data_IF_184005786388
#
_entry.id   IF_184005786388
#
_cell.length_a   1.000
_cell.length_b   1.000
_cell.length_c   1.000
_cell.angle_alpha   90.00
_cell.angle_beta   90.00
_cell.angle_gamma   90.00
#
_symmetry.space_group_name_H-M   'P 1'
#
loop_
_entity.id
_entity.type
_entity.pdbx_description
1 polymer ?
#
# COMPACT_ATOMS: atom_id res chain seq x y z
N UNK A 1 -2.91 0.79 -18.59
CA UNK A 1 -4.13 0.30 -17.59
C UNK A 1 -5.21 -0.24 -18.36
N UNK A 2 -5.52 0.72 -19.52
CA UNK A 2 -7.28 0.03 -20.36
C UNK A 2 -7.04 -1.46 -21.20
N UNK A 3 -5.44 -1.33 -21.45
CA UNK A 3 -5.39 -2.36 -22.68
C UNK A 3 -5.23 -3.63 -21.72
N UNK A 4 -4.34 -3.35 -20.36
CA UNK A 4 -4.27 -4.72 -19.48
C UNK A 4 -5.98 -5.01 -19.29
N UNK A 5 -6.72 -3.98 -18.59
CA UNK A 5 -8.16 -4.72 -18.05
C UNK A 5 -8.70 -5.28 -19.79
N UNK A 6 -8.88 -4.55 -20.47
CA UNK A 6 -9.31 -5.43 -21.55
C UNK A 6 -8.95 -6.59 -21.54
N UNK A 7 -7.69 -6.64 -22.13
CA UNK A 7 -7.17 -8.31 -22.15
C UNK A 7 -7.48 -8.93 -20.87
N UNK A 8 -7.96 -8.93 -19.61
CA UNK A 8 -8.05 -9.43 -18.10
C UNK A 8 -9.76 -9.82 -18.63
N UNK A 9 -10.40 -8.58 -19.18
CA UNK A 9 -11.99 -8.90 -19.53
C UNK A 9 -12.44 -10.11 -20.44
N UNK A 10 -11.29 -9.90 -21.20
CA UNK A 10 -11.13 -10.75 -22.75
C UNK A 10 -11.00 -12.47 -22.51
N UNK A 11 -10.58 -13.12 -21.55
CA UNK A 11 -9.23 -13.99 -20.90
C UNK A 11 -10.14 -14.72 -19.59
N UNK A 12 -10.95 -13.67 -18.68
CA UNK A 12 -11.31 -13.80 -17.55
C UNK A 12 -13.19 -13.64 -17.49
N UNK A 13 -14.07 -14.23 -18.71
CA UNK A 13 -15.44 -14.16 -19.00
C UNK A 13 -16.22 -13.99 -17.94
N UNK A 14 -16.13 -14.77 -16.70
CA UNK A 14 -16.67 -14.95 -15.62
C UNK A 14 -16.35 -14.13 -14.32
N UNK A 15 -15.42 -13.27 -14.70
CA UNK A 15 -14.78 -11.97 -13.68
C UNK A 15 -15.67 -10.47 -13.42
N UNK A 16 -16.48 -10.40 -12.64
CA UNK A 16 -17.03 -8.77 -11.80
C UNK A 16 -15.79 -7.86 -11.91
N UNK A 17 -15.09 -6.54 -13.11
CA UNK A 17 -14.25 -6.05 -12.62
C UNK A 17 -15.07 -4.56 -12.48
N UNK A 18 -14.10 -4.12 -11.07
CA UNK A 18 -14.49 -2.96 -10.92
C UNK A 18 -13.12 -2.02 -11.00
N UNK A 19 -13.41 -0.79 -11.19
CA UNK A 19 -12.20 0.02 -11.49
C UNK A 19 -12.20 1.29 -10.80
N UNK A 20 -11.26 1.49 -10.13
CA UNK A 20 -11.02 2.94 -9.34
C UNK A 20 -9.56 3.43 -9.58
N UNK A 21 -9.69 4.71 -10.46
CA UNK A 21 -9.26 5.54 -10.72
C UNK A 21 -8.24 6.60 -9.68
N UNK A 22 -8.59 7.16 -9.01
CA UNK A 22 -8.88 7.59 -7.49
C UNK A 22 -8.36 6.90 -6.21
N UNK A 23 -7.94 7.55 -5.19
CA UNK A 23 -8.20 6.84 -3.88
C UNK A 23 -9.51 6.93 -2.91
N UNK A 24 -10.10 8.07 -3.68
CA UNK A 24 -11.58 8.10 -3.34
C UNK A 24 -12.75 7.28 -4.07
N UNK A 25 -12.33 6.54 -5.18
CA UNK A 25 -13.22 5.67 -6.04
C UNK A 25 -12.84 3.70 -5.07
N UNK A 26 -11.16 4.20 -5.04
CA UNK A 26 -10.67 3.00 -4.50
C UNK A 26 -11.54 2.36 -3.23
N UNK A 27 -11.20 3.77 -2.05
CA UNK A 27 -12.25 3.71 -0.81
C UNK A 27 -13.80 3.30 -1.08
N UNK A 28 -14.46 4.07 -1.88
CA UNK A 28 -16.00 3.74 -1.99
C UNK A 28 -16.17 2.20 -3.01
N UNK A 29 -15.34 1.69 -3.90
CA UNK A 29 -15.26 0.45 -3.91
C UNK A 29 -15.09 -0.87 -3.16
N UNK A 30 -14.22 -0.48 -2.11
CA UNK A 30 -14.26 -1.43 -1.33
C UNK A 30 -14.90 -1.30 -0.03
N UNK A 31 -15.82 0.13 0.37
CA UNK A 31 -16.64 0.03 1.04
C UNK A 31 -18.28 -0.95 0.56
N UNK A 32 -18.14 -0.69 -0.95
CA UNK A 32 -19.58 -1.14 -2.05
C UNK A 32 -19.43 -2.51 -1.99
N UNK A 33 -17.72 -3.49 -2.00
CA UNK A 33 -17.46 -4.25 -2.57
C UNK A 33 -16.92 -5.14 -1.66
N UNK A 34 -17.73 -6.31 -0.47
CA UNK A 34 -17.04 -6.43 0.16
C UNK A 34 -16.84 -8.16 -0.13
N UNK A 35 -17.50 -8.45 -0.88
CA UNK A 35 -17.31 -10.05 -1.87
C UNK A 35 -16.21 -9.79 -2.61
N UNK A 36 -15.28 -8.63 -3.07
CA UNK A 36 -14.18 -8.65 -3.70
C UNK A 36 -13.18 -9.99 -3.13
N UNK A 37 -12.76 -10.77 -4.50
CA UNK A 37 -11.53 -11.81 -4.30
C UNK A 37 -10.32 -10.97 -4.55
N UNK A 38 -10.12 -10.38 -5.00
CA UNK A 38 -8.50 -9.75 -5.11
C UNK A 38 -8.46 -8.21 -5.45
N UNK A 39 -7.96 -7.64 -5.16
CA UNK A 39 -7.53 -6.26 -5.35
C UNK A 39 -5.93 -6.02 -6.13
N UNK A 40 -6.19 -5.64 -7.75
CA UNK A 40 -4.64 -5.45 -8.53
C UNK A 40 -4.36 -3.76 -8.04
N UNK A 41 -3.73 -3.27 -7.30
CA UNK A 41 -3.28 -2.42 -6.38
C UNK A 41 -2.49 -1.63 -7.67
N UNK A 42 -2.56 -0.58 -8.24
CA UNK A 42 -1.19 0.22 -8.68
C UNK A 42 -0.83 1.19 -7.62
N UNK A 43 0.22 1.09 -7.26
CA UNK A 43 0.69 2.43 -6.40
C UNK A 43 0.93 3.75 -6.32
N UNK A 44 0.99 3.94 -7.90
CA UNK A 44 0.84 5.50 -8.18
C UNK A 44 -0.81 5.88 -9.01
N UNK A 45 -1.44 5.59 -8.40
CA UNK A 45 -2.65 5.96 -8.98
C UNK A 45 -3.12 7.76 -8.19
N UNK A 46 -3.76 8.67 -8.72
CA UNK A 46 -3.89 9.94 -7.95
C UNK A 46 -4.38 9.91 -6.76
N UNK A 47 -4.01 10.89 -6.07
CA UNK A 47 -4.00 10.36 -4.44
C UNK A 47 -3.09 9.67 -3.71
N UNK A 48 -2.61 8.80 -3.74
CA UNK A 48 -2.19 7.54 -3.43
C UNK A 48 -0.66 7.98 -2.50
N UNK A 49 -0.70 7.34 -1.59
CA UNK A 49 1.19 7.94 -1.25
C UNK A 49 1.69 6.58 -1.16
N UNK A 50 2.38 5.64 -2.20
CA UNK A 50 2.45 4.83 -2.67
C UNK A 50 2.69 3.22 -1.66
N UNK A 51 3.49 3.06 -0.75
CA UNK A 51 2.64 1.60 0.50
C UNK A 51 2.08 2.12 1.45
N UNK A 52 1.53 3.49 1.35
CA UNK A 52 0.48 3.88 2.56
C UNK A 52 -0.73 3.41 2.56
N UNK A 53 -1.03 2.89 0.39
CA UNK A 53 -2.19 2.34 0.35
C UNK A 53 -2.29 1.02 0.18
N UNK A 54 -1.35 0.69 0.40
CA UNK A 54 -1.38 -0.92 0.51
C UNK A 54 -1.50 -1.45 1.89
N UNK A 55 -0.87 -0.65 2.83
CA UNK A 55 -1.13 -0.61 4.17
C UNK A 55 -2.14 -0.34 4.80
N UNK A 56 -2.99 0.16 4.26
CA UNK A 56 -4.51 1.17 4.57
C UNK A 56 -5.35 0.42 4.54
N UNK A 57 -5.25 -0.51 2.99
CA UNK A 57 -6.16 -1.43 2.58
C UNK A 57 -6.23 -3.03 3.45
N UNK A 58 -4.90 -3.55 3.56
CA UNK A 58 -4.42 -4.70 4.19
C UNK A 58 -5.00 -4.08 5.76
N UNK A 59 -5.20 -3.10 6.51
CA UNK A 59 -5.88 -3.04 7.67
C UNK A 59 -6.98 -2.72 7.64
N UNK A 60 -7.44 -2.61 6.76
CA UNK A 60 -9.29 -2.23 6.81
C UNK A 60 -10.01 -3.71 6.31
N UNK A 61 -8.96 -4.34 5.01
CA UNK A 61 -9.94 -5.75 4.36
C UNK A 61 -8.47 -6.42 4.99
N UNK A 62 -8.32 -7.22 5.98
CA UNK A 62 -7.16 -7.76 6.10
C UNK A 62 -7.31 -9.29 5.25
N UNK A 63 -8.79 -9.87 5.14
CA UNK A 63 -8.58 -11.29 3.84
C UNK A 63 -8.43 -11.29 2.42
N UNK A 64 -9.13 -9.87 2.49
CA UNK A 64 -8.67 -9.18 1.13
C UNK A 64 -7.36 -9.26 0.23
N UNK A 65 -7.17 -10.18 -0.97
CA UNK A 65 -5.65 -10.61 -1.33
C UNK A 65 -5.31 -9.41 -2.22
N UNK A 66 -4.10 -8.69 -2.23
CA UNK A 66 -3.63 -7.89 -2.23
C UNK A 66 -2.51 -8.05 -3.38
N UNK A 67 -2.66 -7.93 -4.80
CA UNK A 67 -1.50 -7.70 -5.84
C UNK A 67 -1.08 -6.47 -6.51
N UNK A 68 0.30 -6.12 -6.11
CA UNK A 68 0.56 -5.00 -6.24
C UNK A 68 1.12 -4.91 -7.96
N UNK A 69 0.79 -3.97 -8.63
CA UNK A 69 1.05 -3.46 -9.99
C UNK A 69 1.96 -2.17 -9.98
N UNK A 70 3.00 -2.33 -10.35
CA UNK A 70 3.86 -1.20 -10.21
C UNK A 70 5.20 -1.46 -11.50
N UNK A 71 5.36 0.13 -12.10
CA UNK A 71 6.35 0.51 -13.12
C UNK A 71 7.42 0.34 -12.47
N UNK A 72 8.00 0.08 -11.34
CA UNK A 72 8.91 -0.15 -10.46
C UNK A 72 9.40 -1.72 -10.30
N UNK A 73 10.14 -1.96 -10.33
CA UNK A 73 10.20 -3.74 -10.56
C UNK A 73 11.51 -3.87 -9.68
N UNK A 74 12.38 -3.04 -8.68
CA UNK A 74 13.48 -3.18 -8.03
C UNK A 74 13.24 -4.36 -6.64
N UNK A 75 14.26 -5.13 -6.23
CA UNK A 75 14.15 -5.51 -5.53
C UNK A 75 13.96 -5.03 -4.24
N UNK A 76 13.99 -3.76 -3.91
CA UNK A 76 13.67 -3.17 -2.26
C UNK A 76 12.25 -2.91 -2.89
N UNK A 77 11.70 -3.09 -3.65
CA UNK A 77 9.96 -2.08 -4.15
C UNK A 77 9.21 -3.53 -4.10
N UNK A 78 9.34 -4.34 -4.33
CA UNK A 78 9.08 -5.41 -4.70
C UNK A 78 9.16 -6.46 -3.20
N UNK A 79 9.93 -6.21 -2.41
CA UNK A 79 10.13 -6.49 -0.71
C UNK A 79 9.31 -5.53 0.22
N UNK A 80 9.60 -4.19 0.00
CA UNK A 80 8.74 -3.40 0.41
C UNK A 80 7.41 -3.81 0.27
N UNK A 81 6.59 -4.12 -0.67
CA UNK A 81 5.27 -4.50 -0.95
C UNK A 81 5.31 -6.00 -0.49
N UNK A 82 5.25 -7.09 -0.54
CA UNK A 82 5.37 -8.18 0.69
C UNK A 82 5.35 -7.90 1.91
N UNK A 83 6.37 -7.09 2.68
CA UNK A 83 6.57 -6.88 3.94
C UNK A 83 5.04 -5.87 4.57
N UNK A 84 4.55 -5.39 3.91
CA UNK A 84 3.27 -4.24 3.73
C UNK A 84 1.82 -5.36 3.63
N UNK A 85 2.36 -6.76 3.07
CA UNK A 85 1.33 -7.36 3.16
C UNK A 85 0.56 -7.73 1.87
N UNK A 86 1.13 -7.20 0.54
CA UNK A 86 0.96 -7.80 -0.42
C UNK A 86 0.64 -9.42 -0.81
N UNK A 87 0.12 -9.81 -1.30
CA UNK A 87 -0.24 -11.53 -2.13
C UNK A 87 0.51 -11.54 -3.31
N UNK A 88 0.98 -10.60 -3.38
CA UNK A 88 1.78 -10.37 -5.07
C UNK A 88 1.93 -9.56 -5.72
N UNK A 89 3.28 -9.23 -6.36
CA UNK A 89 3.99 -8.05 -6.79
C UNK A 89 4.35 -8.34 -7.97
N UNK A 90 3.56 -7.73 -9.31
CA UNK A 90 3.59 -8.05 -10.60
C UNK A 90 3.98 -6.68 -11.85
N UNK A 91 5.31 -6.67 -11.89
CA UNK A 91 5.63 -5.28 -12.93
C UNK A 91 4.89 -5.04 -13.69
N UNK A 92 4.67 -3.86 -14.32
CA UNK A 92 3.58 -3.03 -15.39
C UNK A 92 4.43 -3.99 -16.72
N UNK A 93 5.39 -4.40 -16.90
CA UNK A 93 6.44 -5.00 -18.02
C UNK A 93 5.88 -6.38 -17.98
N UNK A 94 5.50 -7.28 -16.81
CA UNK A 94 5.14 -8.27 -16.99
C UNK A 94 4.10 -8.57 -17.82
N UNK A 95 4.58 -10.34 -18.85
CA UNK A 95 3.66 -10.37 -19.91
C UNK A 95 2.49 -10.62 -19.46
N UNK A 96 1.00 -10.98 -20.23
CA UNK A 96 -0.35 -11.04 -19.66
C UNK A 96 -0.09 -12.37 -19.32
N UNK A 97 0.09 -13.60 -19.50
CA UNK A 97 0.22 -14.62 -19.34
C UNK A 97 0.72 -14.86 -18.13
N UNK A 98 1.87 -14.21 -17.66
CA UNK A 98 1.79 -14.29 -16.27
C UNK A 98 1.33 -13.49 -15.04
N UNK A 99 1.01 -12.52 -15.66
CA UNK A 99 -0.32 -11.34 -14.70
C UNK A 99 -1.61 -12.72 -14.78
N UNK A 100 -1.58 -13.32 -15.47
CA UNK A 100 -3.26 -14.39 -15.08
C UNK A 100 -2.40 -15.47 -14.12
N UNK A 101 -1.38 -15.80 -14.67
CA UNK A 101 -0.61 -16.87 -13.59
C UNK A 101 -0.58 -16.35 -12.14
N UNK A 102 -0.19 -15.38 -12.04
CA UNK A 102 0.23 -14.58 -10.34
C UNK A 102 -1.11 -14.31 -10.09
N UNK A 103 -2.65 -14.18 -10.61
CA UNK A 103 -3.76 -13.74 -10.10
C UNK A 103 -3.99 -14.82 -9.87
N UNK A 104 -4.16 -16.35 -10.50
CA UNK A 104 -4.62 -17.03 -10.12
C UNK A 104 -4.19 -18.15 -9.02
N UNK A 105 -2.49 -17.88 -8.72
CA UNK A 105 -1.93 -18.42 -7.69
C UNK A 105 -2.08 -17.47 -6.37
N UNK A 106 -2.09 -16.44 -6.81
CA UNK A 106 -3.09 -15.70 -5.20
C UNK A 106 -4.39 -16.26 -4.77
N UNK A 107 -5.02 -15.86 -6.21
CA UNK A 107 -6.46 -17.07 -5.50
C UNK A 107 -6.42 -17.96 -4.78
N UNK A 108 -5.46 -18.91 -5.17
CA UNK A 108 -5.46 -20.17 -4.45
C UNK A 108 -4.73 -19.99 -3.36
N UNK A 109 -4.98 -18.77 -2.41
CA UNK A 109 -3.78 -18.34 -1.54
C UNK A 109 -2.22 -18.57 -1.26
N UNK A 110 -1.66 -18.92 -2.42
CA UNK A 110 0.02 -18.68 -2.57
C UNK A 110 0.31 -17.15 -3.06
N UNK A 111 1.23 -16.65 -2.66
CA UNK A 111 2.14 -15.75 -2.99
C UNK A 111 2.68 -15.88 -4.43
N UNK A 112 2.89 -14.75 -5.14
CA UNK A 112 3.34 -14.29 -6.20
C UNK A 112 4.48 -12.87 -6.30
N UNK A 113 5.93 -13.69 -6.88
CA UNK A 113 6.35 -12.53 -7.16
C UNK A 113 7.52 -13.05 -7.81
N UNK A 114 8.25 -11.76 -8.76
CA UNK A 114 8.98 -12.09 -10.03
C UNK A 114 10.18 -13.13 -9.34
N UNK A 115 10.39 -13.93 -10.33
CA UNK A 115 11.42 -15.10 -10.42
C UNK A 115 12.67 -14.76 -9.64
N UNK A 116 13.13 -13.78 -10.29
CA UNK A 116 14.83 -12.83 -10.00
C UNK A 116 14.55 -12.33 -8.80
N UNK A 117 13.59 -12.08 -8.09
CA UNK A 117 13.64 -11.60 -6.74
C UNK A 117 14.08 -12.33 -5.54
N UNK A 118 14.84 -12.18 -4.15
CA UNK A 118 14.93 -13.06 -3.32
C UNK A 118 14.66 -12.81 -2.15
N UNK A 119 13.22 -13.14 -1.37
CA UNK A 119 12.89 -12.21 0.01
C UNK A 119 13.76 -12.43 0.87
N UNK A 120 14.59 -13.52 0.84
CA UNK A 120 15.10 -14.18 2.10
C UNK A 120 16.27 -13.23 2.46
N UNK A 121 16.70 -12.33 1.29
CA UNK A 121 17.96 -11.50 1.68
C UNK A 121 17.71 -10.62 1.75
N UNK A 122 16.18 -9.76 1.64
CA UNK A 122 15.89 -8.29 2.18
C UNK A 122 14.64 -8.76 3.49
N UNK A 123 14.51 -9.65 3.92
CA UNK A 123 14.01 -9.93 5.23
C UNK A 123 14.69 -8.86 6.40
N UNK A 124 16.06 -9.09 5.97
CA UNK A 124 17.21 -8.81 6.78
C UNK A 124 17.30 -6.90 7.03
N UNK A 125 16.37 -6.32 6.56
CA UNK A 125 16.83 -4.98 6.92
C UNK A 125 15.48 -3.99 7.26
N UNK A 126 14.15 -4.64 7.00
CA UNK A 126 13.07 -3.91 7.43
C UNK A 126 12.05 -4.15 9.11
N UNK A 127 12.54 -3.82 10.30
CA UNK A 127 12.11 -3.88 11.28
C UNK A 127 10.98 -2.63 10.84
N UNK A 128 11.26 -1.43 10.01
CA UNK A 128 10.08 -0.60 10.68
C UNK A 128 8.84 -0.82 9.39
N UNK A 129 8.87 -1.45 8.73
CA UNK A 129 7.22 -2.41 8.16
C UNK A 129 6.51 -2.97 9.12
N UNK A 130 7.41 -3.72 9.61
CA UNK A 130 6.62 -4.97 10.93
C UNK A 130 5.61 -3.99 12.19
N UNK A 131 6.77 -2.62 12.29
CA UNK A 131 6.37 -1.77 13.65
C UNK A 131 4.96 -1.06 12.73
N UNK A 132 4.98 -0.48 11.41
CA UNK A 132 3.78 0.30 10.95
C UNK A 132 2.68 -0.50 10.54
N UNK A 133 2.21 -1.88 10.40
CA UNK A 133 1.77 -2.50 10.41
C UNK A 133 1.16 -2.93 12.44
N UNK A 134 1.74 -2.72 12.98
CA UNK A 134 1.49 -2.44 14.62
C UNK A 134 0.23 -1.83 14.94
N UNK A 135 0.22 -0.43 13.85
CA UNK A 135 -0.59 0.63 14.24
C UNK A 135 -1.75 0.05 14.23
N UNK A 136 -2.82 0.57 15.06
CA UNK A 136 -4.23 0.75 14.52
C UNK A 136 -4.61 1.28 13.39
N UNK A 137 -5.83 1.31 12.82
CA UNK A 137 -6.22 2.08 11.97
C UNK A 137 -6.16 3.53 12.10
N UNK A 138 -6.54 3.78 13.11
CA UNK A 138 -6.24 5.69 13.92
C UNK A 138 -5.23 6.13 13.93
N UNK A 139 -4.44 5.07 14.23
CA UNK A 139 -3.06 5.59 14.61
C UNK A 139 -2.40 5.58 13.08
N UNK A 140 -2.43 4.84 12.29
CA UNK A 140 -1.95 4.79 10.61
C UNK A 140 -2.66 6.27 10.16
N UNK A 141 -3.74 6.85 10.26
CA UNK A 141 -4.62 7.88 9.54
C UNK A 141 -3.64 9.03 10.41
N UNK A 142 -3.49 9.30 12.01
CA UNK A 142 -3.01 10.25 12.28
C UNK A 142 -1.42 10.59 11.88
N UNK A 143 -0.68 9.24 12.21
CA UNK A 143 0.60 9.07 11.47
C UNK A 143 0.69 9.68 9.99
N UNK A 144 -0.09 9.44 8.85
CA UNK A 144 -0.47 10.24 7.65
C UNK A 144 -0.27 11.37 7.83
N UNK A 145 -1.68 12.02 8.45
CA UNK A 145 -1.68 13.91 8.59
C UNK A 145 -0.96 14.42 9.60
N UNK A 146 0.31 13.52 10.40
CA UNK A 146 1.68 14.39 10.33
C UNK A 146 1.97 14.47 9.04
N UNK A 147 2.63 13.48 8.19
CA UNK A 147 3.37 13.49 7.09
C UNK A 147 2.42 14.37 6.02
N UNK A 148 1.40 15.25 6.02
CA UNK A 148 0.95 16.12 5.85
C UNK A 148 1.35 17.54 6.51
N UNK A 149 1.94 17.68 7.53
CA UNK A 149 2.09 18.55 7.81
C UNK A 149 0.77 19.35 9.16
N UNK A 150 -0.58 18.55 9.41
CA UNK A 150 -0.91 18.98 10.34
C UNK A 150 -1.06 19.01 11.95
N UNK A 151 -1.24 20.13 12.44
CA UNK A 151 -0.79 20.33 13.81
C UNK A 151 -1.80 19.24 14.76
N UNK A 152 -1.56 19.17 15.52
CA UNK A 152 -2.19 18.40 16.40
C UNK A 152 -4.14 18.84 16.70
N UNK A 153 -4.23 20.23 16.51
CA UNK A 153 -5.16 20.77 16.87
C UNK A 153 -6.40 20.37 15.70
N UNK A 154 -5.32 20.51 14.51
CA UNK A 154 -6.48 20.50 13.23
C UNK A 154 -6.55 18.82 13.07
N UNK A 155 -5.68 18.31 13.39
CA UNK A 155 -6.27 16.57 13.15
C UNK A 155 -7.27 16.09 14.51
N UNK A 156 -7.51 16.71 15.46
CA UNK A 156 -7.98 16.72 16.26
C UNK A 156 -9.39 16.87 16.05
N UNK A 157 -9.77 18.85 15.00
CA UNK A 157 -10.82 19.10 14.73
C UNK A 157 -11.16 18.22 13.52
N UNK A 158 -10.10 17.63 12.92
CA UNK A 158 -10.90 16.44 11.63
C UNK A 158 -11.10 15.64 11.79
N UNK A 159 -10.75 14.81 13.25
CA UNK A 159 -11.05 13.37 13.51
C UNK A 159 -12.54 13.55 14.33
N UNK A 160 -12.74 14.57 14.95
CA UNK A 160 -13.84 14.82 15.81
C UNK A 160 -13.35 14.14 17.45
N UNK A 161 -12.15 14.58 17.47
CA UNK A 161 -11.17 13.99 19.00
C UNK A 161 -10.77 15.30 19.90
N UNK A 162 -10.20 14.98 20.87
CA UNK A 162 -9.80 15.64 21.54
C UNK A 162 -8.06 16.07 20.94
N UNK A 163 -7.62 17.26 21.57
CA UNK A 163 -6.54 17.68 21.07
C UNK A 163 -5.30 16.71 22.48
N UNK A 164 -6.03 16.93 23.47
CA UNK A 164 -5.33 15.42 24.17
C UNK A 164 -5.15 13.66 23.71
N UNK A 165 -5.98 13.53 23.54
CA UNK A 165 -6.82 12.07 22.34
C UNK A 165 -5.81 12.06 21.63
N UNK A 166 -5.41 12.87 20.44
CA UNK A 166 -3.99 12.93 19.32
C UNK A 166 -2.77 12.87 20.11
N UNK A 167 -2.62 13.80 21.20
CA UNK A 167 -1.23 13.40 21.88
C UNK A 167 -0.85 12.36 22.19
N UNK A 168 -2.06 11.73 22.83
CA UNK A 168 -1.70 10.02 23.40
C UNK A 168 -2.01 8.99 22.19
N UNK A 169 -2.17 9.35 21.11
CA UNK A 169 -2.30 8.44 19.63
C UNK A 169 -0.31 8.91 19.52
N UNK A 170 -0.14 9.77 19.37
CA UNK A 170 1.03 10.00 18.77
C UNK A 170 2.09 9.23 19.96
N UNK A 171 1.97 9.88 21.46
CA UNK A 171 2.91 8.91 21.70
C UNK A 171 3.09 7.77 21.80
N UNK A 172 1.79 6.72 21.24
CA UNK A 172 1.68 5.21 21.11
C UNK A 172 2.22 5.20 19.78
N UNK A 173 2.11 6.01 18.57
CA UNK A 173 2.74 5.64 17.66
C UNK A 173 4.26 5.57 17.69
N UNK A 174 5.34 6.76 18.08
CA UNK A 174 6.21 6.88 18.48
C UNK A 174 6.65 5.76 19.20
N UNK A 175 6.24 5.61 20.13
CA UNK A 175 6.34 3.89 20.71
C UNK A 175 6.54 2.94 20.18
N UNK A 176 5.53 2.42 18.70
CA UNK A 176 5.38 1.47 18.41
C UNK A 176 6.34 1.54 16.90
N UNK A 177 6.65 2.77 16.44
CA UNK A 177 7.86 2.96 15.59
C UNK A 177 8.89 3.06 16.07
N UNK A 178 9.29 3.11 17.42
CA UNK A 178 10.84 3.00 18.27
C UNK A 178 11.48 4.31 17.68
N UNK A 179 10.54 5.40 17.71
CA UNK A 179 11.31 6.87 17.37
C UNK A 179 10.97 7.58 18.21
N UNK A 180 11.76 8.67 18.56
CA UNK A 180 11.57 9.76 19.49
C UNK A 180 10.58 10.89 19.72
N UNK A 181 10.65 10.90 18.28
CA UNK A 181 9.66 12.28 17.98
C UNK A 181 8.75 11.97 16.60
N UNK A 182 8.03 13.47 16.40
CA UNK A 182 6.70 13.72 15.29
C UNK A 182 7.85 13.57 13.96
N UNK A 183 9.27 14.40 13.75
CA UNK A 183 9.91 14.29 12.56
C UNK A 183 10.35 12.84 12.19
N UNK A 184 11.12 12.11 13.45
CA UNK A 184 11.55 11.09 12.97
C UNK A 184 10.11 9.99 12.63
N UNK A 185 8.89 9.94 12.93
CA UNK A 185 8.06 9.32 12.49
C UNK A 185 7.38 9.41 10.99
N UNK A 186 7.56 10.73 10.85
CA UNK A 186 7.27 11.36 9.70
C UNK A 186 8.45 10.49 8.90
N UNK A 187 9.54 10.65 8.60
CA UNK A 187 11.15 10.05 7.89
C UNK A 187 10.49 8.67 8.12
N UNK A 188 9.94 8.05 8.94
CA UNK A 188 9.66 6.34 9.20
C UNK A 188 8.82 6.36 8.09
N UNK A 189 7.83 6.88 7.67
CA UNK A 189 6.60 6.78 6.90
C UNK A 189 7.10 7.38 5.74
N UNK A 190 7.75 8.18 5.03
CA UNK A 190 8.87 8.83 3.89
C UNK A 190 9.59 7.82 2.98
N UNK A 191 10.12 6.62 4.47
CA UNK A 191 10.50 5.71 3.68
C UNK A 191 10.02 4.52 3.00
N UNK A 192 8.58 4.48 2.98
CA UNK A 192 7.38 4.07 2.52
C UNK A 192 7.46 4.79 0.99
N UNK A 193 7.51 5.86 0.45
CA UNK A 193 6.75 6.48 -0.38
C UNK A 193 8.34 6.70 -1.10
N UNK A 194 9.42 6.52 -1.00
CA UNK A 194 10.82 6.51 -2.06
C UNK A 194 10.63 5.75 -2.84
N UNK A 195 9.63 4.68 -3.05
CA UNK A 195 9.45 4.32 -4.52
C UNK A 195 8.80 5.04 -5.75
N UNK A 196 8.19 6.24 -5.22
CA UNK A 196 7.63 7.34 -6.09
C UNK A 196 8.28 8.18 -6.66
N UNK A 197 9.76 8.64 -5.91
CA UNK A 197 10.30 9.44 -5.92
C UNK A 197 11.91 9.96 -6.77
N UNK A 198 11.98 9.51 -7.50
CA UNK A 198 13.06 9.19 -8.57
C UNK A 198 12.80 10.09 -9.95
N UNK A 199 11.83 10.46 -10.08
CA UNK A 199 11.28 10.62 -11.44
C UNK A 199 11.03 12.03 -11.48
N UNK A 200 11.89 12.93 -11.03
CA UNK A 200 11.75 14.26 -10.96
C UNK A 200 13.30 14.96 -11.63
N UNK A 201 14.31 14.26 -11.73
CA UNK A 201 15.69 14.73 -12.57
C UNK A 201 16.30 14.18 -13.31
N UNK A 202 15.62 14.02 -14.57
CA UNK A 202 16.14 13.93 -16.03
C UNK A 202 15.27 14.24 -16.92
N UNK A 203 15.36 15.84 -17.36
CA UNK A 203 14.92 16.59 -18.38
C UNK A 203 15.17 17.68 -18.28
N UNK A 204 16.60 18.06 -18.63
CA UNK A 204 17.76 19.26 -18.65
C UNK A 204 18.41 18.62 -20.42
#
# INVERSE_FOLDING_TARGET
>A
RQALLQILTAKLPNVSWIEAQTIEQLNDALEQHQDADLLLLDLNIPGAHGFNTLIKVRSQRAQLPVVVVSAHEDEDTVVKAMEFGASGFVPKSTPVEQIFKAIREVLKGETWIPEHINLKRAAASSDIGERIRSLTPQQHKILLMFADGLLNKQIAHQLSLSEATVKAHATAIFRKLNVLNRTQAVIAIGQLEVGSSSFSASNE
#
